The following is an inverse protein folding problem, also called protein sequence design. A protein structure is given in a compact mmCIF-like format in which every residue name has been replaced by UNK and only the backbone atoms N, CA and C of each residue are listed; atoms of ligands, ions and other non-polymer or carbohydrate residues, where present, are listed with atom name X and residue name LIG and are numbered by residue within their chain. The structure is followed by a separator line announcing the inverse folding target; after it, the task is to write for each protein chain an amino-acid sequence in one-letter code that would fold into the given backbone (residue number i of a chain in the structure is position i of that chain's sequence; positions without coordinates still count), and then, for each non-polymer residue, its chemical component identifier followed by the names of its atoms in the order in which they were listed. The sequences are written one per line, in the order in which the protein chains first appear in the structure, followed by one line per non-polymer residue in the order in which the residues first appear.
data_IF_872395518759
#
_entry.id   IF_872395518759
#
_cell.length_a   1.000
_cell.length_b   1.000
_cell.length_c   1.000
_cell.angle_alpha   90.00
_cell.angle_beta   90.00
_cell.angle_gamma   90.00
#
_symmetry.space_group_name_H-M   'P 1'
#
loop_
_entity.id
_entity.type
_entity.pdbx_description
1 polymer ?
#
# COMPACT_ATOMS: atom_id res chain seq x y z
N UNK A 1 -9.31 8.57 -1.22
CA UNK A 1 -9.20 7.28 -1.34
C UNK A 1 -10.08 6.81 -1.34
N UNK A 2 -10.60 5.29 -2.26
CA UNK A 2 -12.03 5.12 -1.93
C UNK A 2 -12.19 3.83 -0.48
N UNK A 3 -13.03 4.37 -0.13
CA UNK A 3 -12.90 3.56 1.46
C UNK A 3 -14.46 2.43 1.40
N UNK A 4 -14.26 1.01 1.71
CA UNK A 4 -15.18 -0.07 1.57
C UNK A 4 -16.61 0.28 2.12
N UNK A 5 -16.47 0.99 3.46
CA UNK A 5 -17.92 1.34 4.10
C UNK A 5 -18.35 2.77 3.13
N UNK A 6 -18.15 3.50 2.08
CA UNK A 6 -18.64 4.09 1.20
C UNK A 6 -19.34 2.81 0.27
N UNK A 7 -19.33 2.28 -0.25
CA UNK A 7 -20.17 1.06 -1.35
C UNK A 7 -21.57 0.80 -0.82
N UNK A 8 -22.48 1.58 -0.94
CA UNK A 8 -23.83 1.58 -0.54
C UNK A 8 -24.25 -0.25 -1.25
N UNK A 9 -24.04 -0.46 -2.35
CA UNK A 9 -24.37 -1.60 -2.73
C UNK A 9 -24.00 -3.22 -2.39
N UNK A 10 -23.05 -3.14 -1.56
CA UNK A 10 -22.03 -4.31 -0.82
C UNK A 10 -21.64 -3.76 0.21
N UNK A 11 -21.79 -4.29 1.80
CA UNK A 11 -21.77 -4.21 2.63
C UNK A 11 -19.92 -4.91 2.86
N UNK A 12 -19.35 -3.40 3.06
CA UNK A 12 -17.90 -4.58 3.37
C UNK A 12 -17.82 -4.93 4.03
N UNK A 13 -16.67 -6.55 4.10
CA UNK A 13 -16.68 -7.53 4.41
C UNK A 13 -16.18 -6.87 6.15
N UNK A 14 -16.69 -8.05 6.95
CA UNK A 14 -16.40 -7.74 8.82
C UNK A 14 -14.69 -8.16 8.74
N UNK A 15 -13.97 -7.48 9.24
CA UNK A 15 -12.52 -7.37 9.14
C UNK A 15 -12.29 -8.31 10.86
N UNK A 16 -11.73 -9.58 10.60
CA UNK A 16 -12.16 -10.57 11.49
C UNK A 16 -11.29 -10.72 12.89
N UNK A 17 -10.06 -9.61 12.56
CA UNK A 17 -9.41 -9.49 13.94
C UNK A 17 -10.09 -8.28 15.11
N UNK A 18 -9.22 -8.29 16.03
CA UNK A 18 -9.30 -7.78 17.41
C UNK A 18 -10.98 -7.55 17.77
N UNK A 19 -11.67 -6.53 17.74
CA UNK A 19 -12.90 -6.38 18.07
C UNK A 19 -13.86 -6.56 17.24
N UNK A 20 -13.47 -7.32 16.10
CA UNK A 20 -14.01 -7.41 15.01
C UNK A 20 -14.88 -6.10 13.97
N UNK A 21 -14.76 -5.12 14.48
CA UNK A 21 -15.54 -3.77 14.10
C UNK A 21 -14.32 -2.62 13.87
N UNK A 22 -13.55 -2.82 13.36
CA UNK A 22 -12.22 -2.44 12.95
C UNK A 22 -12.51 -2.10 11.11
N UNK A 23 -11.86 -1.17 9.87
CA UNK A 23 -12.19 -1.34 8.60
C UNK A 23 -11.16 -2.18 8.06
N UNK A 24 -11.39 -3.11 7.28
CA UNK A 24 -10.94 -4.02 6.43
C UNK A 24 -10.32 -3.21 5.65
N UNK A 25 -9.68 -2.00 5.04
CA UNK A 25 -8.95 -1.48 4.66
C UNK A 25 -9.59 -1.76 3.02
N UNK A 26 -9.30 -1.03 1.94
CA UNK A 26 -9.42 -1.05 0.75
C UNK A 26 -8.50 -0.92 -0.31
N UNK A 27 -9.06 -1.26 -1.80
CA UNK A 27 -10.21 -2.03 -2.45
C UNK A 27 -10.13 -3.23 -2.21
N UNK A 28 -8.81 -4.18 -2.15
CA UNK A 28 -8.49 -5.28 -2.20
C UNK A 28 -9.51 -6.09 -0.65
N UNK A 29 -10.69 -5.39 0.00
CA UNK A 29 -11.13 -5.76 1.25
C UNK A 29 -11.64 -7.23 1.23
N UNK A 30 -12.56 -7.76 0.85
CA UNK A 30 -13.00 -9.23 0.90
C UNK A 30 -11.78 -10.13 0.60
N UNK A 31 -10.44 -9.92 -0.53
CA UNK A 31 -9.60 -10.93 -0.34
C UNK A 31 -8.48 -10.57 0.82
N UNK A 32 -8.21 -9.20 1.64
CA UNK A 32 -7.88 -9.63 2.87
C UNK A 32 -8.53 -10.06 4.13
N UNK A 33 -9.51 -9.58 3.74
CA UNK A 33 -10.56 -10.58 5.11
C UNK A 33 -10.81 -11.80 5.03
N UNK A 34 -11.03 -12.15 3.70
CA UNK A 34 -11.11 -13.55 3.45
C UNK A 34 -9.76 -14.59 4.04
N UNK A 35 -8.95 -14.13 3.82
CA UNK A 35 -7.21 -14.74 4.22
C UNK A 35 -6.98 -14.41 5.94
N UNK A 36 -7.58 -13.24 6.18
CA UNK A 36 -7.77 -13.29 8.14
C UNK A 36 -8.43 -14.52 8.69
N UNK A 37 -9.41 -14.68 7.61
CA UNK A 37 -11.17 -15.27 8.36
C UNK A 37 -10.46 -17.10 8.34
N UNK A 38 -10.18 -17.56 7.10
CA UNK A 38 -10.23 -19.12 6.73
C UNK A 38 -8.68 -19.48 6.52
N UNK A 39 -8.00 -20.08 7.61
CA UNK A 39 -7.07 -21.13 7.53
C UNK A 39 -7.11 -22.09 6.24
N UNK A 40 -7.74 -22.45 5.54
CA UNK A 40 -7.80 -22.99 3.96
C UNK A 40 -7.14 -22.23 3.03
N UNK A 41 -7.66 -20.95 3.50
CA UNK A 41 -7.32 -19.68 2.01
C UNK A 41 -6.05 -19.44 2.18
N UNK A 42 -4.80 -20.37 1.17
CA UNK A 42 -3.47 -19.25 1.07
C UNK A 42 -3.16 -18.57 0.27
N UNK A 43 -3.96 -18.01 -0.42
CA UNK A 43 -3.58 -16.76 -1.19
C UNK A 43 -5.06 -16.48 -1.42
N UNK A 44 -4.91 -14.81 -2.07
CA UNK A 44 -6.25 -14.13 -2.80
C UNK A 44 -5.86 -13.15 -3.42
N UNK A 45 -6.10 -13.25 -4.57
CA UNK A 45 -5.78 -12.23 -5.86
C UNK A 45 -6.58 -10.88 -5.41
N UNK A 46 -5.64 -9.65 -5.27
CA UNK A 46 -6.22 -7.84 -5.39
C UNK A 46 -5.57 -7.60 -6.24
N UNK A 47 -5.77 -6.05 -6.17
CA UNK A 47 -5.60 -5.19 -7.12
C UNK A 47 -4.66 -3.83 -6.09
N UNK A 48 -3.68 -3.26 -6.97
CA UNK A 48 -3.05 -2.52 -6.19
C UNK A 48 -2.61 -1.14 -7.30
N UNK A 49 -3.26 -0.22 -7.16
CA UNK A 49 -3.00 1.36 -8.04
C UNK A 49 -2.48 2.09 -7.17
N UNK A 50 -2.81 2.53 -6.11
CA UNK A 50 -2.20 3.45 -5.03
C UNK A 50 -2.27 2.81 -3.16
N UNK A 51 -2.61 1.39 -3.10
CA UNK A 51 -2.34 1.12 -2.08
C UNK A 51 -2.99 0.14 -1.28
N UNK A 52 -3.98 -0.36 -2.63
CA UNK A 52 -5.15 -1.25 -2.63
C UNK A 52 -4.58 -2.74 -2.28
N UNK A 53 -3.54 -3.03 -2.14
CA UNK A 53 -3.05 -4.32 -1.35
C UNK A 53 -2.57 -4.12 -0.43
N UNK A 54 -1.60 -3.11 -0.17
CA UNK A 54 -0.69 -2.82 0.86
C UNK A 54 -1.57 -2.60 2.23
N UNK A 55 -2.74 -1.24 2.06
CA UNK A 55 -3.56 -1.16 3.18
C UNK A 55 -4.58 -2.46 3.49
N UNK A 56 -5.20 -3.08 2.66
CA UNK A 56 -5.80 -4.31 3.18
C UNK A 56 -4.89 -5.21 4.07
N UNK A 57 -3.78 -5.49 3.57
CA UNK A 57 -2.75 -6.45 4.06
C UNK A 57 -2.26 -5.80 5.52
N UNK A 58 -2.32 -4.19 5.92
CA UNK A 58 -2.31 -3.69 6.81
C UNK A 58 -2.98 -4.06 7.85
N UNK A 59 -4.74 -4.01 7.85
CA UNK A 59 -5.95 -3.76 8.27
C UNK A 59 -6.14 -5.47 8.98
N UNK A 60 -5.80 -6.25 8.21
CA UNK A 60 -5.96 -7.62 8.65
C UNK A 60 -5.18 -8.60 8.98
N UNK A 61 -3.72 -7.69 8.66
CA UNK A 61 -2.60 -8.20 9.56
C UNK A 61 -2.37 -9.57 8.42
N UNK A 62 -2.12 -9.13 6.99
CA UNK A 62 -1.78 -10.62 6.02
C UNK A 62 -0.72 -9.57 5.61
N UNK A 63 -0.06 -10.87 4.77
CA UNK A 63 1.51 -10.45 3.57
C UNK A 63 0.41 -10.02 2.69
N UNK A 64 1.27 -8.45 1.67
CA UNK A 64 0.65 -8.74 0.64
C UNK A 64 1.71 -7.74 -0.58
N UNK A 65 2.00 -8.19 -1.30
CA UNK A 65 2.57 -8.54 -2.18
C UNK A 65 2.00 -7.82 -3.81
N UNK A 66 2.65 -6.32 -3.91
CA UNK A 66 1.81 -5.38 -4.98
C UNK A 66 3.64 -5.67 -5.61
N UNK A 67 3.52 -6.28 -7.30
CA UNK A 67 4.60 -6.94 -7.68
C UNK A 67 4.96 -5.52 -8.60
N UNK A 68 5.90 -6.09 -9.59
CA UNK A 68 6.57 -4.52 -10.24
C UNK A 68 5.50 -4.09 -11.37
N UNK A 69 5.11 -2.94 -11.93
CA UNK A 69 4.29 -2.54 -12.95
C UNK A 69 4.47 -3.72 -14.11
N UNK A 70 3.08 -4.27 -14.53
CA UNK A 70 3.41 -4.72 -15.81
C UNK A 70 4.00 -6.46 -15.54
N UNK A 71 4.57 -7.03 -14.33
CA UNK A 71 5.12 -7.78 -14.19
C UNK A 71 4.04 -9.04 -14.06
N UNK A 72 2.37 -8.60 -14.26
CA UNK A 72 1.26 -9.57 -13.90
C UNK A 72 0.65 -9.00 -14.94
N UNK A 73 0.26 -9.94 -16.08
CA UNK A 73 -0.81 -9.25 -17.02
C UNK A 73 -2.34 -8.70 -16.38
N UNK A 74 -2.63 -7.27 -16.47
CA UNK A 74 -3.73 -6.67 -16.72
C UNK A 74 -5.29 -7.20 -17.54
N UNK A 75 -5.13 -8.01 -18.26
CA UNK A 75 -6.12 -8.52 -19.07
C UNK A 75 -7.03 -9.11 -17.91
N UNK A 76 -8.38 -9.04 -18.46
CA UNK A 76 -9.52 -9.01 -17.36
C UNK A 76 -10.34 -8.41 -16.38
N UNK A 77 -8.79 -7.20 -15.96
CA UNK A 77 -9.16 -6.86 -14.93
C UNK A 77 -9.47 -4.96 -14.99
N UNK A 78 -10.47 -4.99 -14.41
CA UNK A 78 -11.41 -3.72 -14.22
C UNK A 78 -10.36 -2.12 -13.99
N UNK A 79 -10.06 -1.57 -15.25
CA UNK A 79 -9.05 -0.83 -14.54
C UNK A 79 -9.56 0.41 -14.19
N UNK A 80 -8.61 1.17 -13.03
CA UNK A 80 -9.17 2.06 -12.81
C UNK A 80 -8.13 3.13 -13.01
N UNK A 81 -7.09 2.58 -13.00
CA UNK A 81 -5.76 3.45 -13.32
C UNK A 81 -4.13 2.76 -14.20
N UNK A 82 -4.85 2.71 -15.44
CA UNK A 82 -3.98 1.56 -16.40
C UNK A 82 -2.27 1.99 -16.28
N UNK A 83 -2.24 3.15 -15.78
CA UNK A 83 -0.11 3.17 -15.70
C UNK A 83 0.31 2.44 -13.89
N UNK A 84 -0.73 2.30 -13.39
CA UNK A 84 -0.39 1.82 -12.35
C UNK A 84 -1.08 0.80 -11.75
N UNK A 85 -2.14 0.03 -12.60
CA UNK A 85 -3.12 -1.10 -12.22
C UNK A 85 -2.35 -1.95 -12.13
N UNK A 86 -1.82 -2.88 -10.90
CA UNK A 86 -0.89 -3.92 -10.77
C UNK A 86 -1.73 -4.95 -10.09
N UNK A 87 -2.07 -6.17 -10.83
CA UNK A 87 -2.30 -7.66 -9.85
C UNK A 87 -1.08 -7.94 -9.08
N UNK A 88 -2.08 -8.44 -7.57
CA UNK A 88 -1.27 -8.35 -6.57
C UNK A 88 -1.73 -9.62 -6.00
N UNK A 89 -1.13 -9.99 -4.69
CA UNK A 89 -1.15 -11.19 -3.82
C UNK A 89 -1.57 -10.85 -2.09
N UNK A 90 -2.49 -11.41 -2.09
CA UNK A 90 -2.55 -11.11 -0.43
C UNK A 90 -2.45 -12.92 0.14
N UNK A 91 -1.65 -12.86 1.32
CA UNK A 91 -1.41 -14.71 1.57
C UNK A 91 -0.44 -14.64 3.02
N UNK A 92 -0.06 -15.90 2.96
CA UNK A 92 1.17 -16.63 3.79
C UNK A 92 2.14 -16.35 2.80
N UNK A 93 3.60 -15.90 3.43
CA UNK A 93 4.61 -16.50 2.45
C UNK A 93 5.57 -17.26 3.15
N UNK A 94 6.18 -18.23 2.53
CA UNK A 94 6.62 -19.13 1.99
C UNK A 94 7.87 -19.31 1.06
N UNK A 95 9.23 -18.75 1.18
CA UNK A 95 10.19 -19.75 -0.06
C UNK A 95 11.74 -18.82 0.79
N UNK A 96 12.60 -18.81 0.04
CA UNK A 96 14.41 -18.75 0.16
C UNK A 96 14.61 -17.85 -1.00
N UNK A 97 15.79 -16.86 -0.76
CA UNK A 97 16.97 -16.43 -1.72
C UNK A 97 18.31 -15.79 -1.07
N UNK A 98 19.14 -15.49 -1.65
CA UNK A 98 20.39 -14.83 -1.74
C UNK A 98 20.60 -13.43 -2.07
N UNK A 99 21.37 -12.90 -1.03
CA UNK A 99 22.01 -11.24 -1.51
C UNK A 99 21.77 -10.20 -0.51
N UNK A 100 22.63 -9.49 -0.17
CA UNK A 100 22.23 -8.57 0.73
C UNK A 100 22.30 -7.22 0.45
N UNK A 101 20.81 -6.30 0.43
CA UNK A 101 20.92 -5.28 -0.43
C UNK A 101 21.26 -4.26 1.04
N UNK A 102 21.33 -2.98 0.15
CA UNK A 102 21.14 -2.03 0.82
C UNK A 102 19.68 -1.71 1.87
N UNK A 103 19.65 -1.33 3.15
CA UNK A 103 18.65 -0.61 3.52
C UNK A 103 18.66 0.67 3.90
N UNK A 104 17.62 1.58 2.87
CA UNK A 104 17.01 2.83 2.68
C UNK A 104 15.56 3.11 3.78
N UNK A 105 15.64 4.40 4.43
CA UNK A 105 14.52 4.91 5.27
C UNK A 105 14.40 6.28 4.92
N UNK A 106 12.86 6.17 4.18
CA UNK A 106 13.24 8.08 4.16
C UNK A 106 12.33 8.77 5.02
N UNK A 107 13.17 9.57 6.10
CA UNK A 107 12.37 9.82 6.91
C UNK A 107 11.01 11.17 6.77
N UNK A 108 10.96 11.46 5.56
CA UNK A 108 9.71 12.14 4.88
C UNK A 108 8.32 11.23 5.39
N UNK A 109 8.19 10.29 5.05
CA UNK A 109 6.98 9.34 5.53
C UNK A 109 6.66 9.05 6.83
N UNK A 110 7.51 8.79 7.90
CA UNK A 110 7.82 8.42 9.38
C UNK A 110 7.16 10.35 10.31
N UNK A 111 6.81 11.55 9.67
CA UNK A 111 6.54 12.07 10.49
C UNK A 111 5.46 12.24 11.21
N UNK A 112 4.37 11.49 11.15
CA UNK A 112 2.99 11.23 11.69
C UNK A 112 3.31 9.91 12.25
N UNK A 113 4.52 9.20 12.17
CA UNK A 113 4.70 8.14 13.00
C UNK A 113 5.27 8.14 14.20
N UNK A 114 4.80 7.27 15.45
CA UNK A 114 5.19 7.94 16.90
C UNK A 114 4.71 6.93 17.74
N UNK A 115 5.08 7.09 18.83
CA UNK A 115 4.90 5.79 20.36
C UNK A 115 5.48 4.33 19.48
N UNK A 116 4.78 2.96 20.18
CA UNK A 116 5.02 1.85 20.17
C UNK A 116 5.03 1.57 18.52
N UNK A 117 4.02 2.22 17.81
CA UNK A 117 3.98 2.02 16.19
C UNK A 117 5.82 2.38 16.02
N UNK A 118 6.50 3.29 15.84
CA UNK A 118 7.60 3.75 15.19
C UNK A 118 8.73 3.17 16.35
N UNK A 119 8.51 2.47 17.36
CA UNK A 119 9.66 1.39 18.35
C UNK A 119 9.40 0.02 17.73
N UNK A 120 8.72 -0.16 17.42
CA UNK A 120 8.25 -1.68 16.46
C UNK A 120 9.07 -1.55 15.34
N UNK A 121 8.66 -0.36 14.36
CA UNK A 121 8.91 -0.17 13.33
C UNK A 121 11.03 -0.38 13.24
N UNK A 122 10.95 0.09 14.15
CA UNK A 122 12.67 0.53 14.38
C UNK A 122 13.30 -0.68 14.97
N UNK A 123 13.00 -1.71 15.42
CA UNK A 123 12.89 -3.05 16.14
C UNK A 123 12.73 -4.06 14.95
N UNK A 124 12.19 -3.61 13.49
CA UNK A 124 12.13 -4.31 12.68
C UNK A 124 13.30 -4.11 11.69
N UNK A 125 13.92 -3.27 11.67
CA UNK A 125 14.69 -2.27 11.14
C UNK A 125 15.98 -2.98 11.75
N UNK A 126 16.59 -2.67 12.67
CA UNK A 126 17.37 -3.38 13.51
C UNK A 126 17.48 -4.99 13.11
N UNK A 127 16.58 -6.17 13.44
CA UNK A 127 16.47 -6.96 12.57
C UNK A 127 16.47 -7.27 10.82
N UNK A 128 16.36 -6.72 10.39
CA UNK A 128 16.99 -6.75 8.89
C UNK A 128 17.96 -5.91 8.76
N UNK A 129 19.01 -5.31 9.63
CA UNK A 129 19.86 -4.72 9.45
C UNK A 129 21.19 -5.91 10.13
N UNK A 130 20.42 -6.31 11.24
CA UNK A 130 21.41 -7.87 11.99
C UNK A 130 21.27 -9.27 10.98
N UNK A 131 20.42 -9.15 10.27
CA UNK A 131 20.04 -9.98 9.31
C UNK A 131 20.60 -9.86 7.91
N UNK A 132 21.03 -8.96 7.50
CA UNK A 132 21.74 -8.67 6.60
C UNK A 132 23.11 -8.37 6.28
N UNK A 133 23.55 -8.07 7.63
CA UNK A 133 24.61 -7.79 8.02
C UNK A 133 25.17 -6.02 6.85
N UNK A 134 23.99 -5.73 7.40
CA UNK A 134 24.56 -3.96 6.74
C UNK A 134 23.65 -3.25 8.25
N UNK A 135 23.79 -1.37 7.58
CA UNK A 135 23.21 -0.98 8.36
C UNK A 135 21.97 0.06 7.77
N UNK A 136 20.89 0.83 8.34
CA UNK A 136 20.32 1.08 7.30
C UNK A 136 20.32 2.45 7.65
N UNK A 137 20.35 3.07 5.99
CA UNK A 137 20.40 4.50 5.46
C UNK A 137 19.58 5.49 5.45
N UNK A 138 19.12 6.35 6.66
CA UNK A 138 18.26 7.69 6.36
C UNK A 138 18.24 8.21 5.50
N UNK A 139 17.79 8.51 4.79
CA UNK A 139 18.04 9.60 3.48
C UNK A 139 16.68 9.98 2.71
N UNK A 140 16.53 11.68 3.11
CA UNK A 140 15.44 12.89 2.70
C UNK A 140 15.18 12.52 1.58
N UNK A 141 13.85 12.50 0.95
CA UNK A 141 13.32 12.67 -0.22
C UNK A 141 13.29 14.13 -0.33
N UNK A 142 12.82 15.25 -0.20
CA UNK A 142 12.66 16.21 -0.01
C UNK A 142 14.19 17.07 -0.20
N UNK A 143 15.04 16.82 0.79
CA UNK A 143 16.43 17.42 0.72
C UNK A 143 16.91 16.75 -0.79
N UNK A 144 17.28 15.80 -0.66
CA UNK A 144 18.04 15.33 -1.93
C UNK A 144 17.13 16.00 -3.44
N UNK A 145 15.85 15.93 -3.35
CA UNK A 145 15.21 16.57 -4.19
C UNK A 145 15.55 18.40 -4.22
N UNK A 146 15.20 18.84 -3.19
CA UNK A 146 15.76 20.42 -3.09
C UNK A 146 17.31 20.84 -3.75
N UNK A 147 18.31 19.78 -3.65
CA UNK A 147 19.24 19.68 -3.93
C UNK A 147 19.96 19.36 -5.40
N UNK A 148 18.80 18.46 -5.80
CA UNK A 148 19.06 17.35 -7.21
C UNK A 148 18.11 17.21 -8.02
N UNK A 149 17.15 17.78 -7.59
CA UNK A 149 15.58 18.16 -8.73
C UNK A 149 16.30 18.48 -10.23
N UNK A 150 15.63 17.50 -11.59
CA UNK A 150 16.32 17.73 -12.85
C UNK A 150 15.32 18.97 -13.12
N UNK A 151 14.34 20.03 -12.26
CA UNK A 151 13.70 21.20 -12.59
C UNK A 151 14.04 22.10 -12.01
N UNK A 152 12.70 23.91 -12.27
CA UNK A 152 13.24 24.80 -11.16
C UNK A 152 12.44 24.31 -9.70
N UNK A 153 11.52 23.78 -9.88
CA UNK A 153 10.66 23.40 -8.75
C UNK A 153 11.47 22.83 -7.61
N UNK A 154 11.99 23.29 -6.40
CA UNK A 154 12.89 22.49 -5.58
C UNK A 154 11.88 21.62 -4.07
N UNK A 155 10.72 21.97 -4.29
CA UNK A 155 9.43 21.63 -3.43
C UNK A 155 8.97 20.23 -3.73
N UNK A 156 9.35 18.90 -4.05
CA UNK A 156 8.61 18.26 -4.30
C UNK A 156 6.98 17.67 -3.86
N UNK A 157 6.72 18.27 -3.17
CA UNK A 157 5.22 18.32 -2.47
C UNK A 157 4.21 19.21 -3.46
N UNK A 158 4.84 20.74 -4.08
CA UNK A 158 4.53 21.35 -5.01
C UNK A 158 4.62 21.12 -6.36
N UNK A 159 6.01 20.04 -6.41
CA UNK A 159 6.14 19.46 -7.83
C UNK A 159 5.16 18.44 -8.06
N UNK A 160 5.00 17.05 -7.08
CA UNK A 160 3.85 15.95 -7.15
C UNK A 160 2.55 16.41 -6.86
N UNK A 161 2.29 17.65 -6.20
CA UNK A 161 1.22 17.89 -5.84
C UNK A 161 -0.17 17.31 -6.50
N UNK A 162 -0.90 17.96 -7.72
CA UNK A 162 -1.73 17.44 -8.46
C UNK A 162 -1.63 16.61 -9.12
N UNK A 163 -0.45 16.34 -9.44
CA UNK A 163 -0.13 15.08 -10.05
C UNK A 163 -0.50 13.73 -9.14
N UNK A 164 -0.41 13.63 -8.49
CA UNK A 164 -1.07 12.67 -7.41
C UNK A 164 -2.30 12.08 -7.16
N UNK A 165 -3.06 13.51 -6.93
CA UNK A 165 -4.76 13.13 -6.78
C UNK A 165 -5.27 13.15 -8.37
N UNK A 166 -5.28 14.34 -9.19
CA UNK A 166 -5.74 14.70 -10.20
C UNK A 166 -5.18 13.42 -11.48
N UNK A 167 -4.00 13.12 -11.24
CA UNK A 167 -3.85 12.35 -12.57
C UNK A 167 -4.92 11.12 -12.03
N UNK A 168 -5.02 10.31 -11.08
CA UNK A 168 -5.52 9.12 -10.75
C UNK A 168 -7.10 9.62 -10.99
N UNK A 169 -7.89 10.84 -10.56
CA UNK A 169 -8.96 11.26 -10.69
C UNK A 169 -9.26 11.12 -12.69
N UNK A 170 -8.40 11.97 -12.94
CA UNK A 170 -8.38 11.81 -14.67
C UNK A 170 -8.57 10.05 -15.32
N UNK A 171 -7.53 9.29 -14.49
CA UNK A 171 -7.56 7.78 -15.11
C UNK A 171 -8.84 7.30 -14.55
N UNK A 172 -9.42 7.65 -13.58
CA UNK A 172 -10.45 6.65 -12.73
C UNK A 172 -11.79 7.36 -13.35
N UNK A 173 -11.87 8.20 -13.91
CA UNK A 173 -13.06 8.70 -14.82
C UNK A 173 -12.78 8.11 -16.06
N UNK A 174 -11.49 8.33 -17.06
CA UNK A 174 -11.70 8.14 -18.34
C UNK A 174 -11.47 6.50 -19.00
N UNK A 175 -11.28 5.23 -17.43
CA UNK A 175 -11.23 4.09 -17.96
C UNK A 175 -12.81 3.57 -18.19
N UNK A 176 -13.62 4.53 -17.57
CA UNK A 176 -15.34 4.04 -18.05
C UNK A 176 -15.51 4.98 -18.79
N UNK A 177 -14.97 5.51 -20.31
CA UNK A 177 -15.61 5.97 -21.15
C UNK A 177 -16.40 4.86 -21.96
N UNK A 178 -16.18 4.05 -22.28
CA UNK A 178 -16.34 2.68 -23.23
C UNK A 178 -17.99 2.21 -22.43
N UNK A 179 -17.99 1.92 -21.17
CA UNK A 179 -18.72 1.76 -20.04
C UNK A 179 -20.11 2.47 -20.00
N UNK A 180 -19.63 3.83 -19.76
CA UNK A 180 -20.76 5.17 -19.71
C UNK A 180 -21.62 5.16 -20.97
N UNK A 181 -20.33 5.48 -21.86
CA UNK A 181 -21.41 5.15 -23.20
C UNK A 181 -22.42 4.55 -23.96
N UNK A 182 -21.37 2.87 -24.05
CA UNK A 182 -22.61 1.38 -24.07
C UNK A 182 -23.85 1.92 -22.93
N UNK A 183 -23.82 2.31 -21.80
CA UNK A 183 -24.53 2.24 -20.71
C UNK A 183 -26.29 3.32 -21.23
N UNK A 184 -25.71 4.41 -21.52
CA UNK A 184 -26.51 5.10 -22.29
C UNK A 184 -27.18 4.62 -23.28
N UNK A 185 -26.29 4.33 -24.45
CA UNK A 185 -26.82 3.77 -25.85
C UNK A 185 -27.50 2.43 -25.40
N UNK A 186 -27.48 1.81 -24.34
CA UNK A 186 -28.49 0.36 -23.76
C UNK A 186 -29.49 1.21 -22.96
N UNK A 187 -29.53 1.84 -22.09
CA UNK A 187 -30.90 2.08 -21.19
C UNK A 187 -30.92 3.85 -21.26
N UNK A 188 -31.00 4.67 -21.83
CA UNK A 188 -31.31 5.89 -22.53
C UNK A 188 -31.16 6.67 -20.64
N UNK A 189 -30.20 6.36 -20.07
CA UNK A 189 -29.50 6.83 -18.59
C UNK A 189 -28.41 6.44 -18.45
N UNK A 190 -28.12 7.99 -17.43
CA UNK A 190 -26.57 7.62 -16.88
C UNK A 190 -26.31 6.13 -15.91
N UNK A 191 -25.16 5.64 -15.70
CA UNK A 191 -25.40 4.49 -14.40
C UNK A 191 -25.27 5.16 -13.31
N UNK A 192 -26.04 4.31 -12.34
CA UNK A 192 -25.49 4.54 -11.34
C UNK A 192 -24.29 4.42 -10.39
N UNK A 193 -23.92 5.36 -9.68
CA UNK A 193 -22.42 5.28 -8.66
C UNK A 193 -22.41 5.94 -7.36
N UNK A 194 -22.15 5.38 -6.73
CA UNK A 194 -21.91 5.80 -4.77
C UNK A 194 -21.37 7.04 -4.93
N UNK A 195 -21.92 7.98 -3.66
CA UNK A 195 -21.39 9.00 -3.70
C UNK A 195 -20.21 9.79 -4.04
N UNK A 196 -18.89 8.86 -3.58
CA UNK A 196 -17.97 8.67 -3.30
C UNK A 196 -17.01 8.97 -5.29
N UNK A 197 -17.63 7.85 -5.85
CA UNK A 197 -17.51 7.41 -6.81
C UNK A 197 -17.95 8.37 -8.16
N UNK A 198 -19.24 9.73 -7.47
CA UNK A 198 -19.42 10.63 -8.34
C UNK A 198 -18.62 11.79 -8.36
N UNK A 199 -18.18 11.94 -6.91
CA UNK A 199 -17.36 13.22 -7.17
C UNK A 199 -15.95 12.84 -6.98
N UNK A 200 -15.24 11.68 -7.23
CA UNK A 200 -14.17 11.06 -7.99
C UNK A 200 -14.45 11.27 -9.70
N UNK A 201 -15.84 11.14 -10.15
CA UNK A 201 -15.39 10.83 -11.72
C UNK A 201 -16.18 12.47 -11.97
N UNK A 202 -16.36 13.37 -11.41
CA UNK A 202 -16.26 14.87 -11.40
C UNK A 202 -15.26 15.61 -11.56
N UNK A 203 -14.44 15.43 -10.33
CA UNK A 203 -13.05 15.39 -10.32
C UNK A 203 -12.20 15.49 -11.61
N UNK A 204 -12.48 13.74 -12.20
CA UNK A 204 -11.70 13.54 -13.46
C UNK A 204 -12.58 14.12 -14.40
N UNK A 205 -13.28 14.72 -14.76
CA UNK A 205 -13.97 14.89 -15.86
C UNK A 205 -13.13 16.40 -16.32
N UNK A 206 -13.03 16.76 -15.01
CA UNK A 206 -12.49 18.47 -15.20
C UNK A 206 -11.00 18.59 -15.67
N UNK A 207 -10.36 17.43 -15.54
CA UNK A 207 -8.50 17.18 -15.75
C UNK A 207 -8.68 17.43 -17.47
N UNK A 208 -8.09 18.47 -18.15
CA UNK A 208 -7.67 18.58 -19.36
C UNK A 208 -6.77 17.77 -19.71
N UNK A 209 -6.39 17.22 -20.93
CA UNK A 209 -5.47 16.43 -21.68
C UNK A 209 -3.75 16.78 -21.28
N UNK A 210 -3.74 18.07 -21.84
CA UNK A 210 -2.77 19.12 -21.37
C UNK A 210 -2.36 19.21 -19.57
N UNK A 211 -3.15 19.46 -18.74
CA UNK A 211 -3.17 18.75 -17.22
C UNK A 211 -2.85 17.07 -17.18
N UNK A 212 -3.77 16.28 -17.83
CA UNK A 212 -2.93 15.28 -18.12
C UNK A 212 -1.51 14.81 -18.05
N UNK A 213 -1.22 15.31 -19.74
CA UNK A 213 0.15 14.96 -20.31
C UNK A 213 1.64 15.91 -19.34
N UNK A 214 1.17 17.01 -18.52
CA UNK A 214 2.03 17.11 -17.02
C UNK A 214 1.96 16.61 -16.38
N UNK A 215 1.21 16.40 -15.75
CA UNK A 215 1.06 15.34 -15.04
C UNK A 215 2.08 13.63 -14.53
N UNK A 216 1.61 13.95 -16.13
CA UNK A 216 2.32 12.45 -16.62
C UNK A 216 3.86 12.45 -16.34
N UNK A 217 4.21 13.80 -16.96
CA UNK A 217 5.91 14.08 -18.05
C UNK A 217 6.32 14.21 -16.35
N UNK A 218 5.57 14.66 -15.25
CA UNK A 218 5.82 14.82 -13.97
C UNK A 218 6.42 13.62 -13.14
N UNK A 219 4.93 12.91 -12.83
CA UNK A 219 5.63 11.70 -12.79
C UNK A 219 6.86 10.82 -13.05
N UNK A 220 6.92 10.55 -14.38
CA UNK A 220 7.99 10.13 -14.93
C UNK A 220 9.15 10.16 -14.61
N UNK A 221 9.76 12.00 -14.73
CA UNK A 221 11.08 13.14 -14.72
C UNK A 221 11.29 12.83 -12.92
N UNK A 222 10.15 12.31 -11.44
CA UNK A 222 10.66 11.89 -10.49
C UNK A 222 10.76 10.59 -10.53
N UNK A 223 10.17 9.69 -11.29
CA UNK A 223 10.44 8.35 -11.32
C UNK A 223 12.11 7.92 -11.63
N UNK A 224 12.11 8.69 -12.85
CA UNK A 224 13.60 8.65 -13.55
C UNK A 224 15.00 9.19 -12.13
N UNK A 225 14.14 10.48 -11.64
CA UNK A 225 15.72 11.24 -10.89
C UNK A 225 15.04 9.80 -9.28
N UNK A 226 13.95 9.34 -8.77
CA UNK A 226 13.86 8.88 -7.77
C UNK A 226 15.28 7.23 -8.02
N UNK A 227 14.44 7.25 -8.99
CA UNK A 227 15.58 5.12 -9.42
C UNK A 227 17.18 5.44 -9.34
N UNK A 228 17.73 7.10 -9.96
CA UNK A 228 18.84 7.59 -9.99
C UNK A 228 19.68 7.75 -8.91
N UNK A 229 18.52 8.27 -7.41
CA UNK A 229 18.63 8.63 -6.58
C UNK A 229 18.92 8.02 -5.22
N UNK A 230 17.86 7.09 -4.93
CA UNK A 230 17.41 5.99 -4.24
C UNK A 230 17.59 4.42 -4.81
N UNK A 231 17.65 3.81 -5.83
CA UNK A 231 17.70 2.71 -6.48
C UNK A 231 18.46 2.59 -7.26
N UNK A 232 19.70 2.55 -7.24
CA UNK A 232 20.75 2.75 -8.23
C UNK A 232 20.80 1.29 -8.59
N UNK A 233 20.80 0.71 -9.95
CA UNK A 233 21.35 -0.84 -10.12
C UNK A 233 22.80 -0.88 -9.88
N UNK A 234 22.88 -1.03 -8.97
CA UNK A 234 24.79 -1.97 -8.59
C UNK A 234 24.59 -2.92 -7.91
N UNK A 235 25.72 -3.56 -7.71
CA UNK A 235 25.61 -4.71 -7.44
C UNK A 235 25.14 -5.51 -5.93
N UNK A 236 24.96 -4.35 -5.14
CA UNK A 236 24.66 -4.74 -3.91
C UNK A 236 22.73 -4.76 -3.71
N UNK A 237 22.00 -4.02 -5.08
CA UNK A 237 20.36 -3.96 -4.62
C UNK A 237 20.34 -2.81 -3.65
N UNK A 238 18.90 -2.49 -3.98
CA UNK A 238 18.79 -1.50 -2.44
C UNK A 238 17.19 -1.88 -2.16
N UNK A 239 16.81 -1.95 -0.90
CA UNK A 239 15.51 -2.14 -0.10
C UNK A 239 15.05 -1.05 0.37
N UNK A 240 13.51 -0.13 0.34
CA UNK A 240 12.87 0.71 1.18
C UNK A 240 12.77 0.41 2.15
N UNK A 241 12.37 0.57 3.34
CA UNK A 241 11.34 0.57 4.22
C UNK A 241 11.06 1.53 4.59
N UNK A 242 8.77 1.68 4.89
CA UNK A 242 8.16 2.23 4.31
C UNK A 242 7.33 2.32 5.37
N UNK A 243 6.78 3.11 6.14
CA UNK A 243 5.36 2.77 7.02
C UNK A 243 4.28 3.10 6.25
N UNK A 244 3.24 2.15 6.40
CA UNK A 244 1.60 1.85 5.11
C UNK A 244 0.74 3.30 5.93
N UNK A 245 0.74 3.49 6.75
CA UNK A 245 -0.51 4.27 7.93
C UNK A 245 0.19 4.35 8.51
N UNK A 246 -0.47 5.75 9.70
CA UNK A 246 -0.70 5.80 10.72
C UNK A 246 -1.46 4.81 11.47
N UNK A 247 -1.36 3.70 12.09
CA UNK A 247 -2.02 2.92 12.94
C UNK A 247 -2.64 3.34 14.25
N UNK A 248 -3.56 3.57 14.33
CA UNK A 248 -4.74 4.36 15.19
C UNK A 248 -6.47 3.48 15.12
N UNK A 249 -7.14 3.10 15.98
CA UNK A 249 -8.36 2.22 15.68
C UNK A 249 -9.59 3.43 14.77
N UNK A 250 -9.75 2.40 14.08
CA UNK A 250 -10.58 3.12 13.13
C UNK A 250 -12.07 2.28 12.65
N UNK A 251 -12.63 2.82 13.07
CA UNK A 251 -14.20 1.95 13.45
C UNK A 251 -14.93 1.85 11.73
N UNK A 252 -15.87 0.80 11.77
CA UNK A 252 -16.69 1.06 10.43
C UNK A 252 -17.80 1.90 10.28
N UNK A 253 -18.15 2.48 11.41
CA UNK A 253 -19.48 3.53 11.40
C UNK A 253 -19.13 4.73 11.70
N UNK A 254 -17.19 4.95 11.71
CA UNK A 254 -16.81 6.12 11.60
C UNK A 254 -17.23 6.76 10.26
N UNK A 255 -17.95 7.82 9.59
CA UNK A 255 -17.80 8.49 8.17
C UNK A 255 -16.63 8.73 8.43
N UNK A 256 -15.81 9.26 7.23
CA UNK A 256 -15.25 10.20 6.40
C UNK A 256 -15.71 11.73 6.82
N UNK A 257 -14.89 12.23 8.04
CA UNK A 257 -15.15 13.50 8.28
C UNK A 257 -15.24 14.12 7.08
N UNK A 258 -15.52 15.01 6.09
CA UNK A 258 -15.26 16.25 5.34
C UNK A 258 -14.51 16.67 4.87
N UNK A 259 -13.55 15.52 4.54
CA UNK A 259 -12.56 16.15 4.03
C UNK A 259 -11.92 17.48 4.09
N UNK A 260 -11.83 18.31 5.09
CA UNK A 260 -12.06 19.91 4.96
C UNK A 260 -10.29 20.48 5.03
N UNK A 261 -10.20 20.90 3.88
CA UNK A 261 -9.61 21.10 3.65
C UNK A 261 -7.85 21.19 3.22
N UNK A 262 -7.85 19.85 3.95
CA UNK A 262 -5.85 19.42 4.07
C UNK A 262 -5.31 19.36 2.67
N UNK A 263 -4.75 20.06 2.49
CA UNK A 263 -3.69 19.77 1.23
C UNK A 263 -3.26 18.46 1.34
N UNK A 264 -3.63 17.70 0.01
CA UNK A 264 -3.08 16.53 0.33
C UNK A 264 -1.64 16.83 -0.32
N UNK A 265 -0.69 15.93 0.39
CA UNK A 265 0.49 16.14 0.01
C UNK A 265 1.13 15.79 -1.31
N UNK A 266 1.91 16.31 -1.80
CA UNK A 266 2.37 15.63 -3.60
C UNK A 266 2.83 14.66 -3.66
N UNK A 267 3.98 14.07 -2.27
CA UNK A 267 4.41 12.72 -2.22
C UNK A 267 3.92 12.05 -0.95
N UNK A 268 3.31 10.70 -1.12
CA UNK A 268 2.59 9.74 -0.21
C UNK A 268 3.08 8.52 -0.40
N UNK A 269 2.59 8.01 0.93
CA UNK A 269 3.76 6.68 0.52
C UNK A 269 3.07 5.62 -0.10
N UNK A 270 2.55 5.20 0.24
CA UNK A 270 1.53 4.45 -0.90
C UNK A 270 1.51 4.61 -2.46
N UNK A 271 1.88 5.73 -2.91
CA UNK A 271 2.18 6.36 -4.19
C UNK A 271 3.55 6.06 -4.80
N UNK A 272 4.12 5.76 -3.97
CA UNK A 272 6.04 5.70 -3.98
C UNK A 272 5.98 4.50 -4.93
N UNK A 273 5.77 3.14 -4.45
CA UNK A 273 5.78 2.20 -5.10
C UNK A 273 5.32 2.17 -6.39
N UNK A 274 3.97 2.71 -6.62
CA UNK A 274 3.30 2.87 -8.56
C UNK A 274 4.21 4.00 -9.21
N UNK A 275 4.53 5.30 -8.25
CA UNK A 275 5.25 5.95 -9.29
C UNK A 275 6.59 5.13 -9.95
N UNK A 276 7.69 4.78 -9.03
CA UNK A 276 8.42 4.07 -9.15
C UNK A 276 8.61 2.36 -10.28
N UNK A 277 7.33 1.95 -10.43
CA UNK A 277 6.48 0.54 -10.58
C UNK A 277 7.68 -0.69 -10.03
N UNK A 278 7.50 -0.19 -8.37
CA UNK A 278 8.88 -1.13 -8.03
C UNK A 278 7.88 -2.14 -7.46
N UNK A 279 8.05 -3.43 -7.05
CA UNK A 279 7.39 -3.97 -6.14
C UNK A 279 7.56 -3.78 -4.80
N UNK A 280 6.32 -4.23 -3.84
CA UNK A 280 6.36 -3.75 -2.75
C UNK A 280 5.87 -4.68 -1.65
N UNK A 281 6.52 -5.33 -0.51
CA UNK A 281 5.90 -6.31 0.22
C UNK A 281 5.39 -4.96 1.30
N UNK A 282 4.44 -5.80 1.47
CA UNK A 282 3.65 -4.74 2.87
C UNK A 282 3.60 -6.56 3.92
N UNK A 283 4.35 -6.13 4.99
CA UNK A 283 3.83 -7.19 5.77
C UNK A 283 3.81 -6.91 7.78
N UNK A 284 3.43 -7.59 8.21
CA UNK A 284 3.15 -7.44 9.69
C UNK A 284 4.22 -7.39 10.62
N UNK A 285 4.37 -6.73 11.36
CA UNK A 285 5.45 -6.58 12.39
C UNK A 285 5.20 -6.50 13.97
N UNK A 286 4.51 -6.41 14.26
CA UNK A 286 3.70 -6.49 16.03
C UNK A 286 2.26 -5.52 15.71
N UNK A 287 2.09 -5.71 17.04
CA UNK A 287 0.75 -4.77 17.23
C UNK A 287 0.81 -3.58 18.43
N UNK A 288 -0.16 -2.95 18.27
CA UNK A 288 -0.15 -2.01 19.44
C UNK A 288 -1.45 -1.79 19.80
N UNK A 289 -1.30 -1.65 21.08
CA UNK A 289 -2.59 -1.84 22.09
C UNK A 289 -3.26 -0.42 22.03
N UNK A 290 -5.03 -0.91 22.20
CA UNK A 290 -5.41 0.37 22.51
C UNK A 290 -7.24 0.04 22.93
N UNK A 291 -7.78 0.79 23.32
CA UNK A 291 -8.87 1.06 24.59
C UNK A 291 -10.30 1.05 23.24
N UNK A 292 -10.87 -0.50 23.09
CA UNK A 292 -11.82 -0.42 22.10
C UNK A 292 -13.22 -0.08 23.29
N UNK A 293 -13.72 0.95 22.22
CA UNK A 293 -15.02 1.45 22.72
C UNK A 293 -16.06 0.64 21.91
N UNK A 294 -15.66 -0.71 21.42
CA UNK A 294 -16.70 -2.03 21.12
C UNK A 294 -17.11 -2.47 21.97
N UNK A 295 -15.34 -3.14 22.30
CA UNK A 295 -15.37 -4.41 23.63
C UNK A 295 -15.66 -3.78 24.85
N UNK A 296 -14.99 -2.28 24.97
CA UNK A 296 -14.93 -1.97 26.22
C UNK A 296 -13.20 -2.35 26.87
N UNK A 297 -12.85 -3.15 26.23
CA UNK A 297 -11.47 -3.87 27.10
C UNK A 297 -10.20 -3.22 26.16
N UNK A 298 -9.02 -3.17 26.41
CA UNK A 298 -7.86 -3.25 25.57
C UNK A 298 -7.76 -4.40 24.72
N UNK A 299 -7.49 -3.58 23.71
CA UNK A 299 -7.18 -4.50 22.05
C UNK A 299 -6.27 -4.09 21.62
N UNK A 300 -5.83 -5.14 20.23
CA UNK A 300 -4.11 -4.89 19.54
C UNK A 300 -4.25 -5.01 18.37
N UNK A 301 -4.22 -3.52 17.73
CA UNK A 301 -4.04 -2.93 16.49
C UNK A 301 -2.83 -3.82 15.26
N UNK A 302 -2.76 -4.42 14.44
CA UNK A 302 -2.05 -4.74 13.93
C UNK A 302 -0.43 -3.69 13.46
N UNK A 303 0.59 -3.68 13.11
CA UNK A 303 1.02 -3.01 12.81
C UNK A 303 1.81 -3.46 11.52
N UNK A 304 2.02 -2.95 10.44
CA UNK A 304 2.81 -3.50 9.14
C UNK A 304 3.87 -2.30 8.35
N UNK A 305 4.49 -2.66 7.97
CA UNK A 305 5.72 -1.78 7.45
C UNK A 305 5.63 -2.87 5.89
N UNK A 306 5.62 -1.37 4.42
CA UNK A 306 6.20 -2.10 3.23
C UNK A 306 7.89 -2.14 3.31
N UNK A 307 8.20 -2.90 2.75
CA UNK A 307 9.57 -3.38 1.79
C UNK A 307 9.32 -3.46 0.42
N UNK A 308 10.33 -2.25 0.43
CA UNK A 308 9.65 -2.04 -1.45
C UNK A 308 11.23 -2.58 -2.07
N UNK A 309 11.30 -3.21 -3.03
CA UNK A 309 12.71 -3.78 -3.79
C UNK A 309 13.15 -2.66 -5.14
N UNK A 310 13.88 -2.97 -5.84
CA UNK A 310 14.37 -2.45 -7.70
C UNK A 310 12.90 -3.33 -8.21
N UNK A 311 12.87 -2.00 -9.31
CA UNK A 311 12.03 -2.56 -10.36
C UNK A 311 12.22 -3.66 -10.65
N UNK A 312 11.49 -5.16 -10.83
CA UNK A 312 11.90 -6.37 -11.66
C UNK A 312 12.57 -7.35 -10.47
N UNK A 313 12.51 -7.04 -9.50
CA UNK A 313 13.26 -7.82 -8.20
C UNK A 313 12.07 -8.68 -7.50
N UNK A 314 10.58 -8.85 -7.78
CA UNK A 314 9.70 -9.30 -7.04
C UNK A 314 10.38 -10.19 -6.29
N UNK A 315 10.53 -11.68 -7.15
CA UNK A 315 11.33 -12.67 -6.21
C UNK A 315 12.50 -12.57 -5.51
N UNK A 316 13.01 -11.55 -5.94
CA UNK A 316 14.18 -11.55 -5.16
C UNK A 316 13.72 -10.90 -3.34
N UNK A 317 13.00 -9.82 -3.49
CA UNK A 317 12.32 -9.08 -2.24
C UNK A 317 11.76 -9.68 -1.29
N UNK A 318 10.39 -10.42 -1.85
CA UNK A 318 10.26 -11.41 -0.94
C UNK A 318 10.29 -12.22 -0.12
N UNK A 319 11.75 -12.18 -0.86
CA UNK A 319 12.34 -13.94 -0.41
C UNK A 319 13.84 -13.47 0.52
N UNK A 320 14.30 -12.11 -0.12
CA UNK A 320 14.84 -11.97 1.26
C UNK A 320 14.23 -11.15 2.48
N UNK A 321 12.97 -11.00 2.64
CA UNK A 321 12.07 -10.43 3.50
C UNK A 321 12.50 -11.70 4.32
N UNK A 322 11.56 -13.01 3.95
CA UNK A 322 11.50 -13.82 4.53
C UNK A 322 12.98 -14.50 5.26
N UNK A 323 13.98 -14.54 4.86
CA UNK A 323 14.57 -14.86 5.15
C UNK A 323 14.89 -14.22 6.59
N UNK A 324 15.08 -12.65 6.69
CA UNK A 324 14.93 -11.93 7.61
C UNK A 324 13.95 -11.98 8.74
N UNK A 325 13.10 -12.31 8.39
CA UNK A 325 12.22 -12.96 9.24
C UNK A 325 12.34 -13.94 10.29
N UNK A 326 12.57 -14.99 9.18
CA UNK A 326 13.08 -16.23 10.04
C UNK A 326 14.55 -16.26 10.75
N UNK A 327 15.52 -15.33 10.38
CA UNK A 327 16.87 -15.17 10.94
C UNK A 327 16.80 -14.33 12.15
N UNK A 328 15.01 -13.06 12.35
CA UNK A 328 15.05 -12.87 13.61
C UNK A 328 13.52 -13.32 14.43
N UNK A 329 13.82 -14.36 14.00
CA UNK A 329 12.46 -15.17 14.76
C UNK A 329 10.89 -14.33 15.15
N UNK A 330 10.64 -13.94 13.12
CA UNK A 330 9.44 -13.37 13.19
C UNK A 330 8.52 -14.52 12.67
N UNK A 331 7.11 -14.17 12.66
CA UNK A 331 6.29 -14.61 12.28
C UNK A 331 5.77 -14.76 10.69
N UNK A 332 6.00 -15.84 10.07
CA UNK A 332 5.85 -15.84 8.21
C UNK A 332 4.26 -16.40 8.39
N UNK A 333 3.71 -17.19 9.31
CA UNK A 333 2.26 -17.40 8.70
C UNK A 333 1.68 -16.39 9.19
N UNK A 334 0.29 -16.08 8.51
CA UNK A 334 -0.95 -15.72 9.48
C UNK A 334 -1.60 -16.76 10.25
N UNK A 335 -2.32 -16.21 11.28
CA UNK A 335 -3.15 -17.12 11.88
C UNK A 335 -4.51 -16.48 11.65
N UNK A 336 -5.60 -17.32 11.33
CA UNK A 336 -7.11 -16.92 11.43
C UNK A 336 -7.84 -16.19 12.55
N UNK A 337 -8.87 -15.80 12.38
CA UNK A 337 -9.49 -14.99 13.80
C UNK A 337 -8.78 -13.69 14.81
N UNK A 338 -9.76 -13.56 15.68
CA UNK A 338 -9.25 -12.11 16.49
C UNK A 338 -8.32 -12.44 17.54
N UNK A 339 -7.77 -12.98 18.32
CA UNK A 339 -6.91 -12.98 18.91
C UNK A 339 -5.25 -13.40 18.63
N UNK A 340 -5.03 -14.09 18.02
CA UNK A 340 -3.74 -14.15 17.46
C UNK A 340 -3.32 -14.09 16.12
N UNK A 341 -2.59 -13.08 15.87
CA UNK A 341 -2.74 -12.65 14.27
C UNK A 341 -1.33 -13.89 13.44
N UNK A 342 0.14 -14.37 14.24
CA UNK A 342 0.68 -14.92 13.74
C UNK A 342 1.43 -15.89 14.55
N UNK A 343 1.73 -16.69 13.64
CA UNK A 343 2.24 -17.80 14.38
C UNK A 343 3.93 -18.10 13.58
N UNK A 344 4.92 -18.76 14.24
CA UNK A 344 6.16 -18.97 13.62
C UNK A 344 5.79 -20.93 12.88
N UNK A 345 6.59 -21.10 11.76
CA UNK A 345 6.31 -22.13 10.74
C UNK A 345 6.26 -23.50 11.98
N UNK A 346 7.32 -23.04 13.02
CA UNK A 346 7.29 -24.73 13.85
C UNK A 346 6.34 -24.47 14.74
N UNK A 347 5.20 -23.80 15.28
CA UNK A 347 3.74 -23.85 15.95
C UNK A 347 2.86 -24.45 15.38
N UNK A 348 2.91 -24.80 13.93
CA UNK A 348 2.10 -25.25 13.15
C UNK A 348 2.01 -26.60 12.81
N UNK A 349 3.18 -27.71 13.14
CA UNK A 349 3.35 -29.08 13.74
C UNK A 349 2.67 -29.50 14.42
N UNK A 350 1.31 -29.16 14.99
CA UNK A 350 0.92 -30.27 15.74
C UNK A 350 -0.88 -29.59 15.81
N UNK A 351 -1.28 -30.83 15.38
CA UNK A 351 -3.25 -30.22 15.40
C UNK A 351 -3.63 -30.94 14.16
#
# INVERSE_FOLDING_TARGET
MEHPTQSVDYEAPFNPRLDGYQIPGGSSSGSASAIASYEWLDFAIATDATGSVRIPALWNGCFGLRPSTGALSTEGVVSVYPGFDTPGLLGRIKNKPITSPRIVIPPDFFTNITGDQLQLIEQFVRDLEDSLGTTAHRKTIADTWKSSAPVDERNIDIYLGNATSYSYYHAAFHAFDDFREAYKIKYDCAPFVTESNRWIWQLGSEVSSEQRNDMKSRIETFRTWFLKHYMKPDEQGTIIVLPISDVKPNYRDAYPAQTNGRATPGLRTTYLSPYVGAPELALPIGHVSFESRISGNTESLPVAVGVMGLPGSDMALVKLVLESLRASKRPTVVSAGTARMWACEDETGSG
#
